data_IF_993960389591
#
_entry.id   IF_993960389591
#
_cell.length_a   1.000
_cell.length_b   1.000
_cell.length_c   1.000
_cell.angle_alpha   90.00
_cell.angle_beta   90.00
_cell.angle_gamma   90.00
#
_symmetry.space_group_name_H-M   'P 1'
#
loop_
_entity.id
_entity.type
_entity.pdbx_description
1 polymer ?
#
# COMPACT_ATOMS: atom_id res chain seq x y z
N UNK A 1 -5.22 -18.91 -6.49
CA UNK A 1 -5.78 -18.38 -6.64
C UNK A 1 -6.22 -17.23 -5.38
N UNK A 2 -5.88 -16.33 -4.91
CA UNK A 2 -6.17 -14.90 -4.40
C UNK A 2 -7.98 -14.78 -4.64
N UNK A 3 -8.54 -15.37 -3.83
CA UNK A 3 -10.05 -14.78 -3.70
C UNK A 3 -10.52 -13.92 -2.81
N UNK A 4 -9.79 -13.12 -2.59
CA UNK A 4 -10.41 -11.91 -2.08
C UNK A 4 -10.10 -10.64 -3.09
N UNK A 5 -11.28 -10.13 -3.13
CA UNK A 5 -10.76 -8.61 -4.24
C UNK A 5 -10.52 -7.38 -3.27
N UNK A 6 -9.87 -6.93 -4.09
CA UNK A 6 -9.06 -5.50 -4.53
C UNK A 6 -9.93 -4.23 -4.66
N UNK A 7 -10.28 -3.41 -4.41
CA UNK A 7 -10.95 -1.79 -5.00
C UNK A 7 -10.34 -1.90 -5.84
N UNK A 8 -11.56 -1.07 -6.86
CA UNK A 8 -10.74 -0.34 -7.81
C UNK A 8 -9.61 0.56 -7.74
N UNK A 9 -9.21 0.72 -8.58
CA UNK A 9 -8.01 1.88 -8.61
C UNK A 9 -8.39 3.16 -8.09
N UNK A 10 -7.94 3.92 -7.19
CA UNK A 10 -8.60 5.25 -6.86
C UNK A 10 -7.52 6.05 -6.72
N UNK A 11 -7.44 7.40 -7.44
CA UNK A 11 -6.61 9.08 -6.78
C UNK A 11 -6.31 8.81 -5.93
N UNK A 12 -4.83 8.95 -5.30
CA UNK A 12 -4.06 9.47 -4.28
C UNK A 12 -5.40 10.18 -3.43
N UNK A 13 -5.84 11.23 -3.98
CA UNK A 13 -6.30 12.27 -3.51
C UNK A 13 -7.84 11.72 -2.71
N UNK A 14 -8.27 11.08 -3.80
CA UNK A 14 -9.75 10.30 -3.29
C UNK A 14 -9.43 9.32 -2.62
N UNK A 15 -8.48 8.61 -1.88
CA UNK A 15 -8.05 7.71 -1.16
C UNK A 15 -8.70 7.27 0.34
N UNK A 16 -9.56 8.52 0.65
CA UNK A 16 -10.51 8.54 1.92
C UNK A 16 -11.98 8.18 1.57
N UNK A 17 -12.18 7.68 0.23
CA UNK A 17 -13.68 7.30 -0.11
C UNK A 17 -13.57 5.79 0.00
N UNK A 18 -12.40 5.42 -0.63
CA UNK A 18 -12.33 3.88 -0.45
C UNK A 18 -13.03 3.17 0.99
N UNK A 19 -14.26 2.03 0.58
CA UNK A 19 -14.89 1.66 0.93
C UNK A 19 -14.23 0.31 1.77
N UNK A 20 -14.39 0.40 3.18
CA UNK A 20 -13.43 -0.51 4.00
C UNK A 20 -12.28 -0.01 4.45
N UNK A 21 -11.96 1.13 4.15
CA UNK A 21 -10.61 1.51 4.97
C UNK A 21 -10.58 1.61 6.13
N UNK A 22 -11.47 1.46 6.79
CA UNK A 22 -11.48 1.97 8.54
C UNK A 22 -10.69 0.35 9.18
N UNK A 23 -10.88 -0.59 8.07
CA UNK A 23 -10.37 -1.99 8.79
C UNK A 23 -9.18 -2.30 8.42
N UNK A 24 -8.43 -3.31 8.82
CA UNK A 24 -6.97 -3.85 8.83
C UNK A 24 -7.04 -4.61 6.99
N UNK A 25 -5.63 -4.36 6.39
CA UNK A 25 -6.00 -5.35 5.10
C UNK A 25 -4.46 -4.90 3.98
N UNK A 26 -4.66 -5.03 2.90
CA UNK A 26 -3.67 -4.38 1.87
C UNK A 26 -3.62 -3.32 1.30
N UNK A 27 -2.67 -2.97 1.08
CA UNK A 27 -3.11 -1.91 -0.50
C UNK A 27 -1.61 -1.60 -0.84
N UNK A 28 -2.01 -1.54 -1.91
CA UNK A 28 -1.05 -1.63 -3.28
C UNK A 28 -1.21 -0.10 -3.85
N UNK A 29 -0.03 0.14 -4.33
CA UNK A 29 0.51 1.90 -4.82
C UNK A 29 0.64 1.70 -6.19
N UNK A 30 0.37 2.21 -7.23
CA UNK A 30 0.97 2.38 -8.49
C UNK A 30 1.37 3.63 -8.46
N UNK A 31 2.43 4.08 -9.47
CA UNK A 31 2.56 5.28 -10.24
C UNK A 31 2.23 5.31 -11.56
N UNK A 32 1.02 5.86 -12.37
CA UNK A 32 1.00 5.97 -13.84
C UNK A 32 0.85 7.63 -14.51
N UNK A 33 1.44 7.56 -15.43
CA UNK A 33 0.64 9.01 -16.19
C UNK A 33 -0.38 8.80 -16.77
N UNK A 34 -1.00 7.47 -16.94
CA UNK A 34 -1.66 7.03 -17.42
C UNK A 34 -3.31 6.94 -16.84
N UNK A 35 -4.28 7.41 -16.32
CA UNK A 35 -5.56 7.03 -15.37
C UNK A 35 -5.74 6.09 -15.59
N UNK A 36 -5.76 5.60 -13.86
CA UNK A 36 -6.08 4.55 -13.92
C UNK A 36 -7.77 4.18 -12.88
N UNK A 37 -8.04 5.33 -12.63
CA UNK A 37 -8.89 5.28 -11.38
C UNK A 37 -10.04 5.10 -12.38
N UNK A 38 -11.21 4.34 -11.27
CA UNK A 38 -12.20 3.33 -11.76
C UNK A 38 -12.01 1.95 -12.82
N UNK A 39 -11.06 1.87 -12.91
CA UNK A 39 -10.88 0.42 -13.32
C UNK A 39 -10.77 -0.36 -12.44
N UNK A 40 -11.15 -1.72 -12.50
CA UNK A 40 -10.55 -2.44 -11.52
C UNK A 40 -9.58 -2.76 -11.26
N UNK A 41 -9.12 -3.59 -9.91
CA UNK A 41 -8.04 -4.09 -9.92
C UNK A 41 -7.15 -5.39 -10.97
N UNK A 42 -6.28 -4.90 -11.67
CA UNK A 42 -4.96 -5.91 -12.25
C UNK A 42 -3.61 -5.87 -11.52
N UNK A 43 -3.14 -7.01 -11.74
CA UNK A 43 -1.87 -6.78 -11.53
C UNK A 43 -0.91 -6.48 -12.28
N UNK A 44 -0.34 -4.62 -12.24
CA UNK A 44 -0.07 -4.53 -13.44
C UNK A 44 1.83 -3.96 -13.24
N UNK A 45 2.69 -3.92 -13.67
CA UNK A 45 3.97 -3.27 -13.70
C UNK A 45 4.14 -2.21 -12.88
N UNK A 46 3.56 -1.00 -13.22
CA UNK A 46 3.20 -0.46 -12.70
C UNK A 46 2.97 0.11 -10.62
N UNK A 47 2.77 -1.03 -10.52
CA UNK A 47 2.76 -1.33 -8.74
C UNK A 47 3.93 -1.09 -8.59
N UNK A 48 4.27 -0.12 -7.73
CA UNK A 48 5.63 0.13 -6.82
C UNK A 48 5.96 0.18 -6.12
N UNK A 49 4.17 -0.41 -5.32
CA UNK A 49 4.94 -0.77 -3.46
C UNK A 49 3.42 -1.30 -3.11
N UNK A 50 3.50 -2.59 -2.31
CA UNK A 50 2.34 -3.20 -1.43
C UNK A 50 2.93 -3.54 -0.14
N UNK A 51 1.53 -3.13 0.19
CA UNK A 51 1.69 -3.37 2.14
C UNK A 51 0.40 -3.76 2.63
N UNK A 52 0.75 -4.18 4.41
CA UNK A 52 -0.33 -4.61 5.19
C UNK A 52 -0.49 -3.64 6.40
N UNK A 53 -1.51 -3.61 6.93
CA UNK A 53 -1.37 -2.92 8.24
C UNK A 53 -2.94 -3.88 9.23
N UNK A 54 -2.26 -4.35 10.06
CA UNK A 54 -3.27 -4.74 11.19
C UNK A 54 -3.50 -3.63 12.55
N UNK A 55 -3.40 -2.31 11.76
CA UNK A 55 -3.61 -1.07 13.08
C UNK A 55 -4.77 -0.75 13.50
N UNK A 56 -4.79 -0.26 14.52
CA UNK A 56 -6.50 0.66 14.76
C UNK A 56 -6.76 1.48 14.04
N UNK A 57 -5.98 1.97 13.67
CA UNK A 57 -6.75 2.89 12.55
C UNK A 57 -6.97 2.15 10.89
N UNK A 58 -6.26 1.10 11.20
CA UNK A 58 -6.80 0.33 9.90
C UNK A 58 -5.88 1.12 8.41
N UNK A 59 -6.29 0.65 7.25
CA UNK A 59 -5.93 1.19 6.03
C UNK A 59 -5.82 2.88 5.80
N UNK A 60 -6.73 3.58 6.36
CA UNK A 60 -6.32 5.20 6.65
C UNK A 60 -5.76 5.65 7.44
N UNK A 61 -5.29 5.22 8.67
CA UNK A 61 -4.42 5.31 9.35
C UNK A 61 -2.71 5.35 8.56
N UNK A 62 -2.97 4.06 7.84
CA UNK A 62 -1.61 3.62 7.22
C UNK A 62 -1.44 4.27 6.39
N UNK A 63 -2.25 4.98 4.97
CA UNK A 63 -2.48 5.35 4.11
C UNK A 63 -1.89 6.86 4.15
N UNK A 64 -2.58 7.52 5.81
CA UNK A 64 -2.34 8.47 6.18
C UNK A 64 -0.58 8.93 6.30
N UNK A 65 -0.44 7.67 7.41
CA UNK A 65 1.23 7.93 7.27
C UNK A 65 2.44 7.76 6.25
N UNK A 66 1.46 6.84 5.19
CA UNK A 66 2.46 7.06 4.00
C UNK A 66 2.66 8.73 3.60
N UNK A 67 1.48 9.10 3.85
CA UNK A 67 0.83 10.47 2.61
C UNK A 67 1.88 11.51 3.62
N UNK A 68 1.79 11.51 4.88
CA UNK A 68 2.59 12.14 5.70
C UNK A 68 4.24 11.59 5.65
N UNK A 69 4.66 10.88 4.90
CA UNK A 69 6.41 10.68 4.71
C UNK A 69 6.41 11.14 3.77
N UNK A 70 5.93 11.27 2.63
CA UNK A 70 6.16 11.97 1.15
C UNK A 70 5.86 13.20 1.07
N UNK A 71 5.12 13.69 2.02
CA UNK A 71 5.18 15.08 2.01
C UNK A 71 6.24 15.88 2.72
N UNK A 72 7.18 14.98 3.70
CA UNK A 72 8.02 15.16 3.97
C UNK A 72 8.18 15.01 5.61
N UNK A 73 7.15 14.60 6.65
CA UNK A 73 7.43 13.64 7.97
C UNK A 73 8.21 12.55 7.58
N UNK A 74 8.41 11.87 9.17
CA UNK A 74 8.85 10.68 9.36
C UNK A 74 7.78 9.42 9.48
N UNK A 75 7.67 8.83 9.79
CA UNK A 75 7.18 7.18 9.95
C UNK A 75 6.70 6.37 9.46
N UNK A 76 6.98 5.93 7.90
CA UNK A 76 6.34 5.18 6.80
C UNK A 76 7.63 4.72 6.04
N UNK A 77 8.41 3.53 6.54
CA UNK A 77 9.80 3.17 5.90
C UNK A 77 9.47 3.07 4.14
N UNK A 78 8.44 2.49 4.25
CA UNK A 78 7.72 2.41 2.25
C UNK A 78 8.12 3.48 1.59
N UNK A 79 6.51 4.45 2.33
CA UNK A 79 7.32 6.34 1.52
C UNK A 79 8.10 6.68 1.76
N UNK A 80 9.14 6.14 2.82
CA UNK A 80 10.61 7.21 2.79
C UNK A 80 11.48 6.85 1.61
N UNK A 81 11.14 5.97 1.16
CA UNK A 81 11.86 5.53 -0.07
C UNK A 81 11.25 5.96 -1.57
N UNK A 82 9.67 6.83 -1.70
CA UNK A 82 9.59 7.15 -2.59
C UNK A 82 9.33 8.35 -2.36
N UNK A 83 10.11 8.85 -1.43
CA UNK A 83 10.22 10.50 -0.67
C UNK A 83 11.93 10.47 -1.46
N UNK A 84 12.91 9.60 -0.93
CA UNK A 84 13.95 9.53 -1.93
C UNK A 84 13.91 9.82 -3.37
N UNK A 85 13.25 9.07 -4.27
CA UNK A 85 13.16 9.34 -5.61
C UNK A 85 11.91 10.59 -5.77
N UNK A 86 11.45 10.98 -5.54
CA UNK A 86 9.96 12.08 -6.11
C UNK A 86 10.05 13.01 -4.51
N UNK A 87 10.90 14.10 -4.58
CA UNK A 87 10.92 14.91 -3.53
C UNK A 87 10.25 15.86 -3.84
N UNK A 88 9.34 16.14 -5.04
CA UNK A 88 8.35 17.12 -5.37
C UNK A 88 6.80 16.09 -4.95
N UNK A 89 6.61 16.13 -3.95
CA UNK A 89 4.87 16.23 -3.37
C UNK A 89 4.19 15.83 -4.83
N UNK A 90 3.39 17.36 -4.73
CA UNK A 90 2.48 17.13 -5.82
C UNK A 90 3.03 16.54 -7.25
N UNK A 91 3.99 16.58 -7.82
CA UNK A 91 4.50 15.77 -9.13
C UNK A 91 3.76 14.39 -8.82
N UNK A 92 4.45 13.34 -7.52
CA UNK A 92 4.23 12.34 -7.10
C UNK A 92 2.35 12.08 -6.94
N UNK A 93 2.06 12.69 -6.10
CA UNK A 93 0.47 12.43 -5.78
C UNK A 93 -0.48 12.86 -6.99
N UNK A 94 -0.05 13.65 -7.85
CA UNK A 94 -0.79 13.78 -9.18
C UNK A 94 -0.68 12.44 -9.89
N UNK A 95 0.28 11.60 -9.76
CA UNK A 95 0.31 10.54 -10.98
C UNK A 95 0.17 9.00 -9.69
N UNK A 96 -0.10 9.05 -8.46
CA UNK A 96 -0.31 8.16 -7.55
C UNK A 96 -1.43 7.53 -7.64
N UNK A 97 -1.96 6.00 -7.66
CA UNK A 97 -3.05 5.46 -7.40
C UNK A 97 -2.48 4.28 -6.27
N UNK A 98 -4.17 4.20 -5.48
CA UNK A 98 -4.12 2.86 -4.63
C UNK A 98 -5.28 2.40 -4.92
N UNK A 99 -5.19 1.11 -4.51
CA UNK A 99 -6.50 -0.04 -4.30
C UNK A 99 -6.24 -0.64 -2.94
N UNK A 100 -7.24 -0.86 -2.08
CA UNK A 100 -7.17 -1.64 -1.10
C UNK A 100 -7.53 -3.00 -0.68
N UNK A 101 -7.52 -3.72 0.14
CA UNK A 101 -8.19 -5.09 -0.16
C UNK A 101 -8.55 -5.14 1.49
N UNK A 102 -9.61 -4.85 1.78
CA UNK A 102 -10.02 -5.24 3.90
C UNK A 102 -10.76 -5.91 3.89
N UNK A 103 -10.23 -6.34 4.97
CA UNK A 103 -10.30 -7.39 6.49
C UNK A 103 -11.19 -7.20 7.82
N UNK A 104 -12.35 -7.27 7.26
CA UNK A 104 -13.31 -6.90 8.47
C UNK A 104 -13.04 -7.87 9.34
N UNK A 105 -12.19 -7.30 10.92
CA UNK A 105 -12.19 -7.99 12.21
C UNK A 105 -11.77 -6.69 12.98
N UNK A 106 -12.14 -7.06 14.43
CA UNK A 106 -11.52 -6.43 15.80
C UNK A 106 -10.30 -6.15 16.25
N UNK A 107 -9.11 -5.21 15.63
CA UNK A 107 -7.65 -5.49 16.00
C UNK A 107 -7.38 -5.52 17.30
N UNK A 108 -8.38 -5.04 17.80
CA UNK A 108 -8.43 -4.99 19.95
C UNK A 108 -8.61 -5.85 20.52
N UNK A 109 -9.10 -6.73 19.64
CA UNK A 109 -10.02 -8.14 20.13
C UNK A 109 -8.91 -9.07 20.23
N UNK A 110 -8.81 -10.13 21.39
CA UNK A 110 -7.89 -11.39 21.51
C UNK A 110 -8.71 -12.42 21.17
N UNK A 111 -9.72 -12.36 20.96
CA UNK A 111 -10.78 -13.04 20.49
C UNK A 111 -10.37 -14.09 18.85
N UNK A 112 -10.42 -15.15 19.07
CA UNK A 112 -9.59 -16.19 17.79
C UNK A 112 -9.75 -16.19 16.51
N UNK A 113 -11.37 -15.65 16.08
CA UNK A 113 -11.40 -15.09 15.36
C UNK A 113 -10.71 -13.97 14.40
N UNK A 114 -10.46 -12.76 15.91
CA UNK A 114 -9.73 -11.75 15.19
C UNK A 114 -8.93 -11.79 15.01
N UNK A 115 -7.79 -12.72 15.76
CA UNK A 115 -6.84 -13.05 15.78
C UNK A 115 -5.83 -14.05 14.82
N UNK A 116 -7.30 -14.62 13.57
CA UNK A 116 -7.27 -15.43 12.82
C UNK A 116 -7.29 -14.96 11.32
N UNK A 117 -7.76 -13.78 11.11
CA UNK A 117 -7.72 -12.27 10.07
C UNK A 117 -7.23 -11.81 10.41
N UNK A 118 -6.24 -11.19 11.22
CA UNK A 118 -5.23 -10.87 11.40
C UNK A 118 -3.76 -11.43 10.80
N UNK A 119 -3.90 -12.87 11.35
CA UNK A 119 -3.23 -13.80 10.91
C UNK A 119 -3.40 -13.52 9.16
N UNK A 120 -4.40 -13.77 8.84
CA UNK A 120 -4.52 -14.22 7.32
C UNK A 120 -4.48 -12.67 6.40
N UNK A 121 -4.36 -11.05 6.73
CA UNK A 121 -3.97 -10.18 6.32
C UNK A 121 -2.20 -10.36 6.28
N UNK A 122 -1.67 -10.64 7.30
CA UNK A 122 -0.15 -10.74 7.53
C UNK A 122 0.27 -11.82 6.45
N UNK A 123 -0.13 -13.08 6.16
CA UNK A 123 -0.14 -14.25 4.97
C UNK A 123 -0.51 -13.34 3.74
N UNK A 124 -1.57 -12.74 3.26
CA UNK A 124 -1.87 -12.68 2.27
C UNK A 124 -0.70 -10.84 1.60
N UNK A 125 -0.21 -10.52 2.34
CA UNK A 125 0.99 -9.34 1.93
C UNK A 125 1.98 -10.09 1.35
N UNK A 126 2.77 -11.60 1.75
CA UNK A 126 3.37 -12.47 1.04
C UNK A 126 2.94 -13.00 -0.12
N UNK A 127 1.48 -13.75 0.07
CA UNK A 127 0.81 -14.04 -1.33
C UNK A 127 0.20 -13.07 -2.19
N UNK A 128 -0.04 -11.47 -1.92
CA UNK A 128 0.52 -10.34 -2.83
C UNK A 128 2.01 -10.44 -3.34
N UNK A 129 3.36 -10.48 -2.89
CA UNK A 129 4.58 -10.40 -2.97
C UNK A 129 5.05 -11.73 -4.03
N UNK A 130 4.34 -12.80 -3.73
CA UNK A 130 4.61 -14.14 -4.76
C UNK A 130 3.94 -13.41 -6.03
N UNK A 131 2.83 -13.42 -5.70
CA UNK A 131 1.76 -12.82 -7.11
C UNK A 131 2.36 -11.98 -8.05
N UNK A 132 2.97 -10.58 -7.60
CA UNK A 132 3.75 -10.22 -8.52
C UNK A 132 5.31 -10.71 -8.85
N UNK A 133 5.64 -11.41 -8.39
CA UNK A 133 7.03 -12.17 -8.62
C UNK A 133 7.02 -13.11 -9.82
N UNK A 134 5.34 -13.61 -9.66
CA UNK A 134 5.11 -14.56 -10.21
C UNK A 134 4.81 -13.92 -11.83
N UNK A 135 3.93 -12.67 -11.66
CA UNK A 135 4.03 -12.15 -12.74
C UNK A 135 5.22 -10.94 -13.68
N UNK A 136 6.18 -10.79 -12.93
CA UNK A 136 6.58 -9.80 -13.01
C UNK A 136 8.35 -10.18 -13.18
N UNK A 137 8.55 -11.19 -12.01
CA UNK A 137 10.08 -12.18 -12.20
C UNK A 137 10.96 -11.15 -10.91
N UNK A 138 10.01 -9.97 -10.46
CA UNK A 138 10.86 -9.02 -9.37
C UNK A 138 9.85 -8.46 -8.52
N UNK A 139 10.44 -8.22 -6.72
CA UNK A 139 9.55 -6.75 -6.14
C UNK A 139 8.98 -5.82 -6.62
N UNK A 140 7.89 -5.09 -6.12
CA UNK A 140 7.59 -4.24 -6.62
C UNK A 140 8.87 -3.00 -5.88
N UNK A 141 8.96 -2.00 -7.09
CA UNK A 141 10.42 -1.18 -7.09
C UNK A 141 10.52 -0.89 -5.50
N UNK A 142 9.29 0.09 -4.88
CA UNK A 142 9.68 0.40 -3.80
C UNK A 142 9.62 -0.77 -2.06
N UNK A 143 9.27 -2.29 -2.46
CA UNK A 143 9.47 -3.48 -1.82
C UNK A 143 10.89 -3.73 -1.98
N UNK A 144 11.52 -3.90 -2.97
CA UNK A 144 12.83 -4.18 -2.97
C UNK A 144 14.02 -3.23 -2.28
N UNK A 145 14.03 -3.58 -0.76
CA UNK A 145 14.42 -2.80 -0.42
C UNK A 145 16.25 -2.40 -0.31
N UNK A 146 17.14 -3.61 -1.63
CA UNK A 146 18.50 -3.94 -1.83
C UNK A 146 18.60 -2.40 -2.24
N UNK A 147 17.56 -2.39 -3.25
CA UNK A 147 17.82 -1.20 -4.71
C UNK A 147 17.16 -0.28 -4.56
N UNK A 148 16.52 0.57 -3.45
CA UNK A 148 15.73 1.69 -3.29
C UNK A 148 15.53 2.32 -2.24
N UNK A 149 16.87 3.05 -2.02
CA UNK A 149 17.40 3.72 -0.88
C UNK A 149 16.30 4.58 0.11
N UNK A 150 16.37 5.00 1.40
CA UNK A 150 15.38 5.95 2.02
C UNK A 150 16.42 7.32 2.16
N UNK A 151 15.28 8.64 2.12
CA UNK A 151 15.29 9.49 1.93
C UNK A 151 15.92 9.91 3.74
N UNK A 152 15.76 9.50 4.35
CA UNK A 152 16.60 9.65 6.04
C UNK A 152 17.52 9.28 6.19
N UNK A 153 18.26 8.11 5.55
CA UNK A 153 19.43 8.05 5.87
C UNK A 153 20.12 8.41 4.63
N UNK A 154 19.89 9.21 3.93
CA UNK A 154 20.82 9.65 2.82
C UNK A 154 21.04 11.50 2.87
N UNK A 155 20.32 11.94 3.03
CA UNK A 155 20.05 13.11 3.60
C UNK A 155 20.27 13.91 4.69
N UNK A 156 21.09 13.57 5.65
CA UNK A 156 21.12 14.17 7.25
C UNK A 156 22.03 15.44 6.60
#
# INVERSE_FOLDING_TARGET
MIDKKFSQWTKWDDRNSISGIKYPGIYCIAISETVLSEQDFEWIPKITYVGMTNSKAGLKGRLKQFDNTIIGKNGHGGADRFRFQYENYQELVDKLYVSVCSFECDVKSNAPNDLRIMGEVAKFEYDCFAEYVDNFGCLPEFNNKKTSPKYSLTHK
#
